data_IF_588034352378
#
_entry.id   IF_588034352378
#
_cell.length_a   1.000
_cell.length_b   1.000
_cell.length_c   1.000
_cell.angle_alpha   90.00
_cell.angle_beta   90.00
_cell.angle_gamma   90.00
#
_symmetry.space_group_name_H-M   'P 1'
#
loop_
_entity.id
_entity.type
_entity.pdbx_description
1 polymer ?
#
# COMPACT_ATOMS: atom_id res chain seq x y z
N UNK A 1 -13.77 -2.52 -1.85
CA UNK A 1 -12.46 -2.45 -0.52
C UNK A 1 -11.35 -1.75 -0.91
N UNK A 2 -10.93 -0.80 -0.15
CA UNK A 2 -9.89 -0.47 -0.46
C UNK A 2 -8.33 -0.54 0.50
N UNK A 3 -7.58 -0.27 -0.69
CA UNK A 3 -6.14 -1.18 -0.09
C UNK A 3 -5.22 -0.11 -0.23
N UNK A 4 -3.94 0.82 0.75
CA UNK A 4 -2.98 0.82 0.44
C UNK A 4 -1.88 0.70 0.59
N UNK A 5 -0.96 1.06 -0.66
CA UNK A 5 0.19 0.37 -0.81
C UNK A 5 1.26 1.37 -0.39
N UNK A 6 2.01 1.76 0.83
CA UNK A 6 2.59 2.54 1.43
C UNK A 6 4.50 2.12 0.86
N UNK A 7 5.30 2.44 0.45
CA UNK A 7 6.74 2.08 0.26
C UNK A 7 7.12 3.37 -0.41
N UNK A 8 8.15 3.76 0.03
CA UNK A 8 8.99 4.40 -0.45
C UNK A 8 10.12 4.78 -1.83
N UNK A 9 10.03 3.12 -2.46
CA UNK A 9 10.71 2.58 -2.81
C UNK A 9 9.86 2.38 -4.76
N UNK A 10 9.71 3.70 -5.81
CA UNK A 10 9.14 3.50 -6.77
C UNK A 10 8.53 1.81 -7.30
N UNK A 11 10.03 1.00 -7.74
CA UNK A 11 10.33 0.05 -8.18
C UNK A 11 9.37 -1.15 -7.26
N UNK A 12 9.91 -0.95 -5.95
CA UNK A 12 8.86 -1.93 -5.01
C UNK A 12 7.85 -2.07 -4.62
N UNK A 13 7.07 -0.10 -4.80
CA UNK A 13 5.72 -0.52 -4.77
C UNK A 13 5.19 -0.75 -5.96
N UNK A 14 5.15 -0.94 -6.59
CA UNK A 14 4.74 -1.23 -8.58
C UNK A 14 4.68 -2.94 -8.62
N UNK A 15 5.92 -3.41 -8.09
CA UNK A 15 5.60 -5.26 -7.96
C UNK A 15 4.93 -5.70 -7.03
N UNK A 16 4.38 -4.81 -5.45
CA UNK A 16 3.82 -5.08 -4.52
C UNK A 16 2.07 -5.00 -4.90
N UNK A 17 2.17 -3.78 -5.89
CA UNK A 17 0.70 -3.69 -6.45
C UNK A 17 0.34 -4.78 -7.42
N UNK A 18 1.39 -5.04 -7.97
CA UNK A 18 1.02 -6.29 -8.88
C UNK A 18 0.65 -7.78 -8.66
N UNK A 19 1.37 -7.96 -7.14
CA UNK A 19 1.31 -8.97 -6.34
C UNK A 19 -0.65 -8.85 -5.97
N UNK A 20 -0.62 -7.59 -5.51
CA UNK A 20 -1.93 -7.45 -4.90
C UNK A 20 -3.24 -7.94 -6.01
N UNK A 21 -2.85 -7.11 -6.93
CA UNK A 21 -3.64 -7.65 -8.23
C UNK A 21 -3.98 -8.99 -9.15
N UNK A 22 -2.72 -9.35 -9.01
CA UNK A 22 -3.08 -11.01 -9.32
C UNK A 22 -3.86 -11.78 -7.95
N UNK A 23 -3.65 -11.65 -6.60
CA UNK A 23 -4.45 -11.82 -5.90
C UNK A 23 -5.16 -12.31 -5.67
N UNK A 24 -5.93 -10.52 -5.82
CA UNK A 24 -7.95 -10.26 -5.69
C UNK A 24 -8.05 -11.05 -6.91
N UNK A 25 -7.42 -11.00 -8.21
CA UNK A 25 -7.95 -11.46 -9.38
C UNK A 25 -8.38 -12.77 -9.31
N UNK A 26 -7.41 -13.52 -8.77
CA UNK A 26 -7.61 -15.37 -8.01
C UNK A 26 -8.84 -15.40 -7.27
N UNK A 27 -9.10 -14.66 -6.53
CA UNK A 27 -9.97 -14.54 -5.22
C UNK A 27 -11.46 -13.88 -5.80
N UNK A 28 -11.52 -13.63 -7.17
CA UNK A 28 -12.79 -13.06 -7.65
C UNK A 28 -13.23 -11.77 -6.54
N UNK A 29 -12.21 -11.00 -6.14
CA UNK A 29 -12.06 -9.76 -5.00
C UNK A 29 -12.06 -8.45 -6.04
N UNK A 30 -12.61 -7.46 -5.61
CA UNK A 30 -12.39 -6.29 -6.00
C UNK A 30 -11.91 -5.25 -5.17
N UNK A 31 -10.85 -4.61 -5.51
CA UNK A 31 -10.30 -3.65 -5.09
C UNK A 31 -9.92 -2.52 -5.27
N UNK A 32 -9.68 -0.77 -4.49
CA UNK A 32 -9.07 -0.31 -5.00
C UNK A 32 -8.04 0.25 -4.41
N UNK A 33 -6.84 0.17 -5.17
CA UNK A 33 -5.59 0.13 -4.79
C UNK A 33 -4.90 1.52 -4.76
N UNK A 34 -4.02 2.08 -3.77
CA UNK A 34 -3.59 3.72 -3.69
C UNK A 34 -2.41 3.10 -3.40
N UNK A 35 -1.45 4.05 -4.04
CA UNK A 35 -0.23 3.48 -3.79
C UNK A 35 -0.02 5.50 -3.19
N UNK A 36 1.30 5.13 -2.15
CA UNK A 36 1.90 5.92 -1.16
C UNK A 36 3.38 6.20 -1.28
N UNK A 37 3.88 7.41 -1.50
CA UNK A 37 5.64 7.19 -1.12
C UNK A 37 5.92 7.00 -0.23
N UNK A 38 5.11 7.77 1.01
CA UNK A 38 5.41 8.10 2.26
C UNK A 38 4.17 7.65 3.09
N UNK A 39 4.80 7.52 4.72
CA UNK A 39 3.50 7.18 5.74
C UNK A 39 2.58 8.50 5.78
N UNK A 40 3.15 9.29 6.26
CA UNK A 40 2.96 10.82 5.88
C UNK A 40 1.69 10.75 5.10
N UNK A 41 1.95 10.49 3.76
CA UNK A 41 0.55 10.69 2.58
C UNK A 41 -0.08 9.77 2.92
N UNK A 42 -0.15 8.75 3.34
CA UNK A 42 -0.81 7.73 3.71
C UNK A 42 -1.89 8.26 4.59
N UNK A 43 -1.14 8.46 5.55
CA UNK A 43 -1.92 9.29 6.99
C UNK A 43 -2.68 10.18 6.90
N UNK A 44 -2.53 11.22 5.83
CA UNK A 44 -3.38 12.40 5.30
C UNK A 44 -4.14 11.99 4.51
N UNK A 45 -3.84 10.99 3.82
CA UNK A 45 -5.33 10.37 3.15
C UNK A 45 -6.50 9.83 3.93
N UNK A 46 -5.89 8.78 4.82
CA UNK A 46 -6.93 8.18 5.36
C UNK A 46 -8.03 9.03 6.51
N UNK A 47 -7.28 9.95 6.91
CA UNK A 47 -8.20 11.14 7.55
C UNK A 47 -9.71 11.51 6.37
N UNK A 48 -9.63 11.52 5.20
CA UNK A 48 -10.42 11.41 4.39
C UNK A 48 -10.98 10.20 3.71
N UNK A 49 -10.19 9.25 3.53
CA UNK A 49 -10.89 7.68 3.15
C UNK A 49 -10.27 6.98 4.61
N UNK A 50 -11.34 6.02 4.76
CA UNK A 50 -11.00 5.02 5.61
C UNK A 50 -10.25 3.74 4.69
N UNK A 51 -9.28 3.12 4.63
CA UNK A 51 -8.75 2.20 4.21
C UNK A 51 -9.03 0.94 4.69
N UNK A 52 -9.48 -0.45 4.14
CA UNK A 52 -9.32 -2.06 4.74
C UNK A 52 -8.08 -2.37 5.45
N UNK A 53 -7.29 -2.22 4.41
CA UNK A 53 -5.96 -2.77 4.45
C UNK A 53 -4.98 -1.52 4.11
N UNK A 54 -3.86 -1.95 5.09
CA UNK A 54 -2.76 -1.18 4.51
C UNK A 54 -0.86 -2.03 4.59
N UNK A 55 -0.62 -1.80 3.11
CA UNK A 55 0.71 -2.37 3.32
C UNK A 55 1.83 -1.86 3.66
N UNK A 56 2.72 -1.72 4.30
CA UNK A 56 3.48 -0.89 4.51
C UNK A 56 5.21 -1.29 4.53
N UNK A 57 5.75 -1.05 4.18
CA UNK A 57 6.87 -1.71 3.33
C UNK A 57 7.99 -0.11 3.34
N UNK A 58 8.37 0.27 4.76
CA UNK A 58 9.29 1.65 4.71
C UNK A 58 10.33 1.32 5.56
N UNK A 59 11.33 1.50 4.93
CA UNK A 59 12.45 1.50 5.04
C UNK A 59 13.37 2.35 6.23
N UNK A 60 13.46 2.27 7.41
CA UNK A 60 14.09 3.35 8.32
C UNK A 60 15.49 3.34 8.47
N UNK A 61 16.00 3.88 7.80
CA UNK A 61 17.56 3.74 8.40
C UNK A 61 17.55 4.36 9.86
N UNK A 62 18.23 3.14 10.31
CA UNK A 62 18.88 3.77 11.57
C UNK A 62 17.40 2.66 12.92
N UNK A 63 16.57 2.13 12.12
CA UNK A 63 15.40 1.74 13.10
C UNK A 63 16.34 0.11 12.99
N UNK A 64 16.81 -0.39 14.08
CA UNK A 64 16.95 -1.82 14.54
C UNK A 64 15.88 -2.07 15.30
N UNK A 65 15.03 -3.25 14.52
CA UNK A 65 13.55 -3.57 14.90
C UNK A 65 13.73 -4.44 16.43
#
# INVERSE_FOLDING_TARGET
MRIAIVDDLSGERALLREQLTQQLARRGAEAELLEFDSGEAFLAAEKERRFTAAFLDIYMEGMTG
#
